data_IF_474370208494
#
_entry.id   IF_474370208494
#
_cell.length_a   1.000
_cell.length_b   1.000
_cell.length_c   1.000
_cell.angle_alpha   90.00
_cell.angle_beta   90.00
_cell.angle_gamma   90.00
#
_symmetry.space_group_name_H-M   'P 1'
#
loop_
_entity.id
_entity.type
_entity.pdbx_description
1 polymer ?
#
# COMPACT_ATOMS: atom_id res chain seq x y z
N UNK A 1 -14.34 44.95 29.23
CA UNK A 1 -14.35 43.66 27.92
C UNK A 1 -13.64 42.93 27.27
N UNK A 2 -12.91 41.58 27.68
CA UNK A 2 -12.16 41.20 27.21
C UNK A 2 -11.84 40.47 26.33
N UNK A 3 -11.62 40.34 24.99
CA UNK A 3 -11.58 39.77 23.70
C UNK A 3 -11.10 38.28 23.78
N UNK A 4 -11.89 37.16 23.62
CA UNK A 4 -11.51 35.72 23.63
C UNK A 4 -11.38 35.54 22.82
N UNK A 5 -10.02 35.24 22.19
CA UNK A 5 -9.26 34.89 21.06
C UNK A 5 -9.13 33.37 20.97
N UNK A 6 -10.15 32.95 20.17
CA UNK A 6 -10.42 31.51 19.81
C UNK A 6 -9.86 31.43 19.02
N UNK A 7 -8.76 29.74 19.53
CA UNK A 7 -8.03 28.94 18.92
C UNK A 7 -8.68 28.79 17.65
N UNK A 8 -7.77 28.39 16.65
CA UNK A 8 -7.93 27.33 15.11
C UNK A 8 -8.02 26.13 15.68
N UNK A 9 -9.13 25.54 15.14
CA UNK A 9 -8.85 23.92 15.64
C UNK A 9 -9.47 23.30 13.68
N UNK A 10 -7.86 23.35 13.32
CA UNK A 10 -7.82 22.84 12.06
C UNK A 10 -8.20 20.95 12.60
N UNK A 11 -9.30 20.56 11.25
CA UNK A 11 -9.87 19.10 11.70
C UNK A 11 -8.53 18.74 11.34
N UNK A 12 -7.80 17.22 11.71
CA UNK A 12 -7.18 16.65 10.89
C UNK A 12 -7.73 15.78 10.39
N UNK A 13 -8.77 15.32 9.54
CA UNK A 13 -8.57 13.88 8.80
C UNK A 13 -7.12 13.88 7.88
N UNK A 14 -6.38 12.57 7.95
CA UNK A 14 -7.25 11.47 8.18
C UNK A 14 -6.54 10.46 8.89
N UNK A 15 -6.94 9.63 9.92
CA UNK A 15 -6.77 8.09 9.70
C UNK A 15 -6.12 7.36 8.80
N UNK A 16 -5.07 7.84 8.08
CA UNK A 16 -4.36 6.88 7.03
C UNK A 16 -3.45 6.79 7.88
N UNK A 17 -3.27 4.93 8.59
CA UNK A 17 -2.43 4.59 9.14
C UNK A 17 -0.97 4.22 8.39
N UNK A 18 -0.73 5.43 8.20
CA UNK A 18 1.04 5.27 7.75
C UNK A 18 1.81 5.07 8.70
N UNK A 19 1.49 3.25 9.11
CA UNK A 19 2.50 2.33 9.60
C UNK A 19 3.57 2.31 8.72
N UNK A 20 4.34 3.32 8.64
CA UNK A 20 5.70 3.05 8.00
C UNK A 20 6.85 3.57 9.25
N UNK A 21 6.97 2.08 9.90
CA UNK A 21 8.18 1.95 10.49
C UNK A 21 7.88 0.47 10.67
N UNK A 22 8.92 -0.14 10.17
CA UNK A 22 10.12 -1.21 10.79
C UNK A 22 10.82 -1.39 9.21
N UNK A 23 11.92 -0.84 8.90
CA UNK A 23 12.41 -0.86 8.93
C UNK A 23 13.21 -1.71 9.53
N UNK A 24 13.65 -2.60 7.97
CA UNK A 24 14.49 -3.60 8.53
C UNK A 24 15.82 -3.42 8.42
N UNK A 25 16.22 -3.68 9.63
CA UNK A 25 17.14 -3.56 10.62
C UNK A 25 17.16 -4.54 11.45
N UNK A 26 17.49 -5.99 10.92
CA UNK A 26 18.39 -7.15 11.76
C UNK A 26 19.28 -8.40 10.25
N UNK A 27 20.15 -8.02 10.26
CA UNK A 27 21.21 -8.86 9.46
C UNK A 27 21.50 -9.60 10.51
N UNK A 28 21.31 -10.56 10.47
CA UNK A 28 21.62 -11.87 11.10
C UNK A 28 21.39 -13.38 10.31
N UNK A 29 22.38 -13.54 9.71
CA UNK A 29 22.83 -14.83 9.01
C UNK A 29 21.62 -16.17 9.37
N UNK A 30 21.01 -15.86 8.52
CA UNK A 30 20.28 -16.99 7.55
C UNK A 30 19.77 -16.93 6.44
N UNK A 31 20.18 -18.05 5.15
CA UNK A 31 20.05 -18.16 4.23
C UNK A 31 18.85 -16.82 3.55
N UNK A 32 19.60 -15.99 3.13
CA UNK A 32 19.06 -14.76 2.25
C UNK A 32 17.86 -14.61 1.42
N UNK A 33 16.43 -15.52 2.34
CA UNK A 33 15.17 -15.78 1.56
C UNK A 33 15.38 -14.34 0.63
N UNK A 34 15.59 -14.37 -0.17
CA UNK A 34 15.20 -13.64 -1.68
C UNK A 34 13.76 -13.13 -1.47
N UNK A 35 13.30 -11.85 -0.91
CA UNK A 35 12.37 -11.44 -0.76
C UNK A 35 11.35 -11.58 -2.06
N UNK A 36 10.17 -11.57 -1.73
CA UNK A 36 8.95 -11.01 -2.79
C UNK A 36 9.51 -10.27 -3.85
N UNK A 37 9.80 -8.70 -2.99
CA UNK A 37 10.32 -7.82 -3.83
C UNK A 37 11.78 -7.69 -4.49
N UNK A 38 12.67 -9.41 -5.03
CA UNK A 38 13.80 -9.26 -5.10
C UNK A 38 13.38 -10.32 -6.47
N UNK A 39 12.70 -10.56 -6.93
CA UNK A 39 12.26 -11.15 -7.89
C UNK A 39 12.03 -10.49 -9.60
N UNK A 40 12.21 -10.32 -10.63
CA UNK A 40 11.98 -9.64 -11.34
C UNK A 40 10.29 -9.02 -11.76
N UNK A 41 10.12 -7.91 -12.22
CA UNK A 41 8.58 -7.18 -12.51
C UNK A 41 7.61 -8.23 -13.48
N UNK A 42 8.49 -8.99 -14.00
CA UNK A 42 7.79 -10.04 -15.27
C UNK A 42 6.94 -10.84 -14.24
N UNK A 43 7.95 -11.51 -13.46
CA UNK A 43 6.80 -12.22 -12.42
C UNK A 43 6.13 -12.00 -11.30
N UNK A 44 5.90 -10.89 -10.80
CA UNK A 44 5.35 -9.74 -10.16
C UNK A 44 4.22 -9.65 -10.95
N UNK A 45 4.03 -9.36 -12.55
CA UNK A 45 3.12 -9.15 -13.54
C UNK A 45 2.33 -10.83 -13.34
N UNK A 46 2.77 -11.86 -13.73
CA UNK A 46 2.27 -12.64 -14.10
C UNK A 46 1.68 -13.49 -12.66
N UNK A 47 2.02 -13.07 -11.66
CA UNK A 47 1.19 -13.85 -10.11
C UNK A 47 0.33 -12.65 -10.42
N UNK A 48 0.03 -11.09 -10.28
CA UNK A 48 -1.03 -10.36 -10.60
C UNK A 48 -2.15 -10.85 -11.82
N UNK A 49 -1.64 -11.10 -12.38
CA UNK A 49 -2.79 -12.11 -13.41
C UNK A 49 -3.26 -13.25 -13.09
N UNK A 50 -2.69 -13.93 -11.84
CA UNK A 50 -3.68 -14.93 -11.61
C UNK A 50 -4.28 -15.05 -10.52
N UNK A 51 -4.10 -14.00 -9.80
CA UNK A 51 -5.33 -13.63 -8.57
C UNK A 51 -6.32 -13.16 -9.32
N UNK A 52 -7.61 -13.81 -8.71
CA UNK A 52 -8.62 -13.36 -9.08
C UNK A 52 -8.64 -12.34 -7.66
N UNK A 53 -9.98 -11.68 -8.00
CA UNK A 53 -10.99 -10.41 -7.43
C UNK A 53 -11.49 -11.82 -6.17
N UNK A 54 -11.17 -11.16 -4.85
CA UNK A 54 -10.61 -10.12 -4.24
C UNK A 54 -8.93 -9.57 -4.20
N UNK A 55 -8.35 -10.75 -4.35
CA UNK A 55 -7.00 -11.12 -4.02
C UNK A 55 -5.91 -10.37 -4.86
N UNK A 56 -6.24 -10.23 -5.88
CA UNK A 56 -5.63 -8.78 -6.49
C UNK A 56 -5.59 -7.61 -6.35
N UNK A 57 -7.18 -7.53 -5.78
CA UNK A 57 -7.28 -6.25 -5.03
C UNK A 57 -6.44 -5.74 -4.25
N UNK A 58 -6.21 -7.18 -2.59
CA UNK A 58 -5.98 -6.99 -1.63
C UNK A 58 -3.98 -6.67 -1.82
N UNK A 59 -3.49 -7.65 -3.20
CA UNK A 59 -2.24 -6.96 -3.46
C UNK A 59 -1.64 -5.78 -3.65
N UNK A 60 -2.51 -5.39 -4.83
CA UNK A 60 -2.35 -4.07 -5.23
C UNK A 60 -2.69 -2.92 -3.69
N UNK A 61 -2.99 -3.18 -2.64
CA UNK A 61 -3.15 -2.08 -1.31
C UNK A 61 -2.17 -2.83 -0.37
N UNK A 62 -0.95 -3.65 -0.33
CA UNK A 62 -0.25 -4.59 0.22
C UNK A 62 0.94 -3.16 0.22
N UNK A 63 1.48 -2.93 -1.22
CA UNK A 63 2.54 -2.04 -1.27
C UNK A 63 2.70 -1.17 -2.23
N UNK A 64 3.40 -0.17 -2.36
CA UNK A 64 3.21 1.23 -3.05
C UNK A 64 3.84 0.50 -4.60
N UNK A 65 4.68 -0.69 -4.52
CA UNK A 65 5.05 -1.00 -5.99
C UNK A 65 4.55 -1.81 -6.29
N UNK A 66 3.04 -2.79 -5.68
CA UNK A 66 2.12 -3.22 -6.63
C UNK A 66 1.15 -2.40 -7.26
N UNK A 67 0.86 -1.23 -6.04
CA UNK A 67 -0.31 -0.25 -6.33
C UNK A 67 -0.15 0.25 -7.80
N UNK A 68 1.43 0.22 -8.34
CA UNK A 68 1.15 0.72 -9.53
C UNK A 68 1.50 -0.15 -11.13
N UNK A 69 1.70 -1.44 -10.58
CA UNK A 69 2.42 -2.52 -11.16
C UNK A 69 0.51 -3.58 -11.41
N UNK A 70 -0.17 -2.94 -10.41
CA UNK A 70 -1.28 -4.13 -10.57
C UNK A 70 -2.84 -3.41 -11.11
N UNK A 71 -2.58 -3.77 -12.55
CA UNK A 71 -4.12 -3.76 -12.74
C UNK A 71 -4.94 -4.21 -12.46
N UNK A 72 -5.53 -3.73 -11.69
CA UNK A 72 -7.17 -4.76 -10.56
C UNK A 72 -8.28 -3.74 -11.67
N UNK A 73 -8.51 -4.52 -12.69
CA UNK A 73 -9.78 -4.05 -13.49
C UNK A 73 -11.29 -3.25 -12.71
N UNK A 74 -11.09 -3.60 -11.28
CA UNK A 74 -12.20 -3.97 -10.64
C UNK A 74 -13.08 -2.37 -10.43
N UNK A 75 -12.03 -1.23 -10.32
CA UNK A 75 -12.10 0.49 -10.80
C UNK A 75 -12.88 0.78 -11.58
N UNK A 76 -13.46 0.30 -12.95
CA UNK A 76 -13.88 0.98 -14.13
C UNK A 76 -15.46 0.14 -14.25
N UNK A 77 -16.25 -0.47 -12.90
CA UNK A 77 -17.81 -0.83 -12.81
C UNK A 77 -18.27 0.60 -13.00
N UNK A 78 -17.93 1.79 -13.89
CA UNK A 78 -18.59 3.10 -13.96
C UNK A 78 -19.70 2.89 -15.08
N UNK A 79 -20.63 2.74 -14.55
CA UNK A 79 -21.78 3.34 -15.56
C UNK A 79 -21.90 3.05 -16.75
N UNK A 80 -22.71 1.50 -17.30
CA UNK A 80 -23.73 1.88 -18.37
C UNK A 80 -24.81 1.53 -18.20
#
# INVERSE_FOLDING_TARGET
MEPIRARKRPTPAPAAERSLRSAEKEASDRTQLAGFTDLPAEIHLLISKQLIYPDALSLKHTSSYFYYLVDTGASDAKAT
#
